data_IF_663361978607
#
_entry.id   IF_663361978607
#
_cell.length_a   1.000
_cell.length_b   1.000
_cell.length_c   1.000
_cell.angle_alpha   90.00
_cell.angle_beta   90.00
_cell.angle_gamma   90.00
#
_symmetry.space_group_name_H-M   'P 1'
#
loop_
_entity.id
_entity.type
_entity.pdbx_description
1 polymer ?
#
# COMPACT_ATOMS: atom_id res chain seq x y z
N UNK A 1 -61.80 -4.87 -4.21
CA UNK A 1 -60.77 -4.60 -4.25
C UNK A 1 -60.49 -3.16 -4.84
N UNK A 2 -60.75 -2.05 -4.59
CA UNK A 2 -60.64 -0.68 -5.34
C UNK A 2 -59.62 -0.72 -6.13
N UNK A 3 -59.30 -0.82 -7.66
CA UNK A 3 -58.94 -0.36 -8.68
C UNK A 3 -57.91 0.59 -8.23
N UNK A 4 -56.69 0.59 -8.33
CA UNK A 4 -55.60 1.83 -8.28
C UNK A 4 -55.90 2.94 -9.43
N UNK A 5 -56.87 3.53 -9.32
CA UNK A 5 -56.86 4.40 -9.92
C UNK A 5 -56.11 5.55 -10.79
N UNK A 6 -55.34 5.59 -9.83
CA UNK A 6 -53.94 6.34 -9.86
C UNK A 6 -52.91 5.15 -11.57
N UNK A 7 -53.22 4.44 -11.40
CA UNK A 7 -52.61 3.49 -12.64
C UNK A 7 -52.98 3.75 -13.69
N UNK A 8 -54.26 4.44 -14.19
CA UNK A 8 -54.50 4.28 -15.27
C UNK A 8 -54.30 6.30 -15.79
N UNK A 9 -53.88 7.09 -14.92
CA UNK A 9 -53.53 8.33 -15.07
C UNK A 9 -52.16 8.23 -16.04
N UNK A 10 -52.22 9.28 -17.32
CA UNK A 10 -51.27 9.53 -17.91
C UNK A 10 -49.94 9.81 -17.32
N UNK A 11 -49.08 9.81 -17.95
CA UNK A 11 -47.64 9.40 -17.70
C UNK A 11 -47.04 11.07 -17.28
N UNK A 12 -47.43 11.65 -18.26
CA UNK A 12 -47.25 13.58 -18.40
C UNK A 12 -48.44 13.59 -16.57
N UNK A 13 -49.10 13.47 -16.25
CA UNK A 13 -49.77 13.82 -15.23
C UNK A 13 -49.21 13.17 -13.63
N UNK A 14 -48.79 12.41 -14.18
CA UNK A 14 -47.94 11.50 -12.95
C UNK A 14 -46.67 12.01 -12.87
N UNK A 15 -46.01 12.37 -13.61
CA UNK A 15 -44.41 13.36 -13.65
C UNK A 15 -44.96 14.99 -13.16
N UNK A 16 -46.24 15.43 -13.31
CA UNK A 16 -46.70 16.65 -12.81
C UNK A 16 -46.82 16.14 -11.32
N UNK A 17 -47.37 15.30 -10.60
CA UNK A 17 -47.56 15.12 -9.33
C UNK A 17 -46.28 14.78 -8.76
N UNK A 18 -45.05 14.03 -9.43
CA UNK A 18 -44.08 13.88 -8.40
C UNK A 18 -42.94 15.57 -8.96
N UNK A 19 -43.15 16.23 -9.76
CA UNK A 19 -42.53 17.54 -9.64
C UNK A 19 -42.90 18.45 -8.40
N UNK A 20 -44.03 18.01 -7.76
CA UNK A 20 -44.73 18.86 -6.71
C UNK A 20 -44.12 17.93 -5.33
N UNK A 21 -43.36 17.06 -5.37
CA UNK A 21 -42.99 16.46 -4.36
C UNK A 21 -41.09 16.51 -3.86
N UNK A 22 -41.35 17.72 -2.89
CA UNK A 22 -39.66 17.73 -2.94
C UNK A 22 -38.78 17.17 -2.27
N UNK A 23 -38.88 15.64 -1.99
CA UNK A 23 -38.45 15.01 -1.54
C UNK A 23 -38.28 13.51 -1.94
N UNK A 24 -36.88 12.93 -1.74
CA UNK A 24 -36.60 11.53 -2.58
C UNK A 24 -37.60 10.56 -2.34
N UNK A 25 -37.97 10.67 -1.17
CA UNK A 25 -38.45 9.75 0.09
C UNK A 25 -40.03 9.15 -0.70
N UNK A 26 -40.85 10.74 -0.54
CA UNK A 26 -42.00 10.74 -1.41
C UNK A 26 -42.37 10.24 -2.84
N UNK A 27 -41.30 10.46 -3.17
CA UNK A 27 -41.21 9.91 -5.08
C UNK A 27 -40.61 8.86 -4.73
N UNK A 28 -39.83 8.14 -3.33
CA UNK A 28 -40.06 6.30 -3.80
C UNK A 28 -41.12 5.70 -3.17
N UNK A 29 -41.87 6.63 -2.06
CA UNK A 29 -42.86 5.66 -1.55
C UNK A 29 -43.77 5.40 -2.69
N UNK A 30 -44.56 6.79 -3.64
CA UNK A 30 -45.19 6.64 -4.54
C UNK A 30 -44.89 5.87 -5.91
N UNK A 31 -43.29 5.58 -6.27
CA UNK A 31 -43.17 4.35 -7.55
C UNK A 31 -43.00 3.16 -6.43
N UNK A 32 -43.24 2.68 -5.01
CA UNK A 32 -43.18 1.54 -4.42
C UNK A 32 -44.99 1.27 -4.40
N UNK A 33 -45.94 2.17 -4.67
CA UNK A 33 -47.00 1.78 -4.36
C UNK A 33 -47.93 1.29 -5.59
N UNK A 34 -47.03 1.01 -6.78
CA UNK A 34 -47.74 -0.26 -7.42
C UNK A 34 -46.49 -0.19 -8.59
N UNK A 35 -46.34 -1.45 -9.44
CA UNK A 35 -45.23 -2.09 -10.71
C UNK A 35 -45.19 -1.40 -11.64
N UNK A 36 -46.57 -0.67 -12.16
CA UNK A 36 -46.53 0.15 -13.24
C UNK A 36 -45.96 1.67 -12.44
N UNK A 37 -46.73 2.39 -11.31
CA UNK A 37 -46.04 3.33 -11.76
C UNK A 37 -44.48 3.40 -10.73
N UNK A 38 -43.47 2.39 -11.03
CA UNK A 38 -42.29 2.05 -10.37
C UNK A 38 -41.71 2.28 -12.34
N UNK A 39 -42.04 1.79 -12.99
CA UNK A 39 -41.75 1.65 -14.33
C UNK A 39 -41.68 2.66 -14.86
N UNK A 40 -42.56 3.58 -14.72
CA UNK A 40 -43.25 4.96 -15.42
C UNK A 40 -42.13 6.27 -14.82
N UNK A 41 -42.09 6.10 -13.16
CA UNK A 41 -41.23 7.02 -13.01
C UNK A 41 -39.60 6.70 -12.15
N UNK A 42 -39.39 5.66 -12.66
CA UNK A 42 -37.94 5.09 -11.55
C UNK A 42 -37.38 6.62 -13.00
N UNK A 43 -37.03 6.58 -13.86
CA UNK A 43 -36.25 7.20 -14.19
C UNK A 43 -36.18 8.76 -13.81
N UNK A 44 -37.72 8.98 -13.36
CA UNK A 44 -37.63 10.53 -12.87
C UNK A 44 -37.08 10.72 -11.30
N UNK A 45 -37.45 9.36 -10.66
CA UNK A 45 -36.61 9.63 -9.52
C UNK A 45 -35.33 9.60 -9.43
N UNK A 46 -34.79 8.83 -10.27
CA UNK A 46 -33.24 8.84 -10.38
C UNK A 46 -32.64 9.93 -10.78
N UNK A 47 -33.60 10.86 -11.44
CA UNK A 47 -32.97 12.51 -12.20
C UNK A 47 -32.82 12.86 -11.05
N UNK A 48 -34.10 13.06 -9.86
CA UNK A 48 -34.37 13.76 -9.11
C UNK A 48 -33.15 13.56 -8.43
N UNK A 49 -33.32 12.23 -7.99
CA UNK A 49 -31.85 12.39 -6.58
C UNK A 49 -30.06 12.67 -7.04
N UNK A 50 -30.26 12.77 -8.52
CA UNK A 50 -29.03 12.97 -9.05
C UNK A 50 -28.88 14.80 -9.40
N UNK A 51 -30.01 15.01 -9.80
CA UNK A 51 -29.83 16.88 -10.09
C UNK A 51 -30.49 17.45 -9.33
N UNK A 52 -31.73 17.03 -8.61
CA UNK A 52 -32.74 18.42 -8.17
C UNK A 52 -32.57 18.61 -6.90
N UNK A 53 -31.97 17.30 -5.93
CA UNK A 53 -31.50 17.13 -4.50
C UNK A 53 -30.86 18.07 -4.12
N UNK A 54 -30.91 19.62 -3.48
CA UNK A 54 -29.92 20.37 -3.61
C UNK A 54 -28.86 20.29 -2.12
N UNK A 55 -28.05 21.27 -2.68
CA UNK A 55 -26.48 21.36 -1.57
C UNK A 55 -25.35 20.62 -1.48
N UNK A 56 -25.40 19.29 -1.76
CA UNK A 56 -24.23 18.99 -1.74
C UNK A 56 -23.60 17.97 -3.09
N UNK A 57 -24.73 18.02 -4.26
CA UNK A 57 -24.17 16.94 -5.64
C UNK A 57 -23.80 15.92 -5.22
N UNK A 58 -24.78 14.82 -4.40
CA UNK A 58 -24.16 13.66 -3.73
C UNK A 58 -25.87 12.60 -4.02
N UNK A 59 -25.65 12.26 -5.21
CA UNK A 59 -26.71 11.10 -5.75
C UNK A 59 -26.76 10.08 -4.27
N UNK A 60 -28.01 9.86 -3.47
CA UNK A 60 -28.09 9.17 -2.59
C UNK A 60 -28.03 7.75 -3.23
N UNK A 61 -28.75 6.92 -4.30
CA UNK A 61 -28.43 6.04 -4.66
C UNK A 61 -27.71 5.50 -5.24
N UNK A 62 -26.53 6.54 -6.28
CA UNK A 62 -24.91 6.08 -6.55
C UNK A 62 -24.23 5.96 -5.58
N UNK A 63 -23.97 6.38 -4.29
CA UNK A 63 -23.26 6.65 -2.97
C UNK A 63 -23.80 5.04 -2.63
N UNK A 64 -24.94 4.77 -2.33
CA UNK A 64 -25.30 3.71 -1.74
C UNK A 64 -24.81 2.43 -2.35
N UNK A 65 -23.97 2.47 -3.90
CA UNK A 65 -23.52 1.32 -4.34
C UNK A 65 -21.79 1.11 -3.99
N UNK A 66 -21.60 1.57 -2.94
CA UNK A 66 -20.36 1.52 -2.50
C UNK A 66 -20.45 1.38 -1.11
N UNK A 67 -21.99 1.90 -0.46
CA UNK A 67 -21.73 1.54 0.83
C UNK A 67 -21.57 0.09 1.71
N UNK A 68 -21.11 -0.37 2.80
CA UNK A 68 -21.47 -1.61 3.49
C UNK A 68 -22.88 -2.09 3.47
N UNK A 69 -23.56 -2.85 2.99
CA UNK A 69 -25.07 -2.79 2.25
C UNK A 69 -25.28 -4.67 2.01
N UNK A 70 -26.19 -5.11 2.08
CA UNK A 70 -26.96 -6.22 1.75
C UNK A 70 -26.70 -6.62 0.15
N UNK A 71 -26.57 -5.16 -0.67
CA UNK A 71 -26.79 -5.42 -1.91
C UNK A 71 -25.37 -5.62 -2.52
N UNK A 72 -26.36 -7.14 -3.54
CA UNK A 72 -25.19 -8.07 -4.06
C UNK A 72 -24.65 -7.11 -5.54
N UNK A 73 -23.87 -7.83 -6.18
CA UNK A 73 -23.11 -6.71 -7.19
C UNK A 73 -23.43 -6.53 -8.18
N UNK A 74 -24.68 -7.36 -8.52
CA UNK A 74 -25.30 -7.18 -9.99
C UNK A 74 -26.26 -5.87 -10.06
N UNK A 75 -27.31 -5.80 -8.51
CA UNK A 75 -27.89 -4.91 -8.43
C UNK A 75 -27.17 -3.48 -8.00
N UNK A 76 -25.88 -3.46 -7.24
CA UNK A 76 -25.01 -2.16 -7.38
C UNK A 76 -24.82 -1.62 -8.71
N UNK A 77 -24.27 -2.63 -9.67
CA UNK A 77 -23.97 -1.82 -10.96
C UNK A 77 -25.47 -1.37 -11.27
N UNK A 78 -26.14 -2.35 -11.59
CA UNK A 78 -27.67 -1.68 -12.26
C UNK A 78 -27.93 -0.54 -11.25
N UNK A 79 -28.00 -0.06 -10.54
CA UNK A 79 -28.16 1.24 -9.49
C UNK A 79 -27.08 2.16 -10.02
N UNK A 80 -26.57 1.77 -10.38
CA UNK A 80 -24.49 2.33 -10.67
C UNK A 80 -25.36 3.26 -12.22
N UNK A 81 -25.55 2.27 -12.81
CA UNK A 81 -26.07 2.71 -14.53
C UNK A 81 -27.16 3.22 -14.43
N UNK A 82 -28.04 3.19 -13.71
CA UNK A 82 -29.05 3.88 -13.50
C UNK A 82 -29.19 5.64 -13.19
N UNK A 83 -28.88 5.42 -11.89
CA UNK A 83 -28.12 7.25 -11.64
C UNK A 83 -27.55 7.56 -12.54
N UNK A 84 -25.94 7.34 -13.28
CA UNK A 84 -25.35 8.06 -13.76
C UNK A 84 -25.66 8.33 -15.39
N UNK A 85 -26.73 7.13 -15.93
CA UNK A 85 -27.66 7.84 -16.74
C UNK A 85 -28.33 9.18 -16.47
N UNK A 86 -28.79 8.73 -15.63
CA UNK A 86 -29.91 10.40 -14.80
C UNK A 86 -29.06 11.45 -14.59
N UNK A 87 -28.04 11.36 -15.04
CA UNK A 87 -27.00 12.15 -14.92
C UNK A 87 -26.50 12.87 -13.26
N UNK A 88 -26.25 12.04 -12.64
CA UNK A 88 -25.45 11.79 -11.46
C UNK A 88 -23.74 12.31 -11.92
N UNK A 89 -23.17 12.97 -11.05
CA UNK A 89 -21.68 13.04 -11.12
C UNK A 89 -20.69 11.92 -11.07
N UNK A 90 -20.46 11.64 -11.72
CA UNK A 90 -19.70 10.58 -11.40
C UNK A 90 -18.16 10.55 -10.33
N UNK A 91 -17.95 12.24 -10.22
CA UNK A 91 -16.67 12.36 -9.37
C UNK A 91 -17.07 12.97 -8.56
N UNK A 92 -18.31 12.57 -7.68
CA UNK A 92 -18.19 13.15 -6.40
C UNK A 92 -17.63 12.40 -5.04
N UNK A 93 -17.48 13.15 -4.05
CA UNK A 93 -17.04 12.38 -3.05
C UNK A 93 -17.73 11.77 -2.01
N UNK A 94 -17.48 10.82 -1.50
CA UNK A 94 -17.53 9.85 -0.59
C UNK A 94 -16.85 9.37 0.34
N UNK A 95 -17.27 8.47 1.58
CA UNK A 95 -16.32 8.08 2.42
C UNK A 95 -15.39 6.47 2.02
N UNK A 96 -14.10 6.39 1.78
CA UNK A 96 -13.34 5.45 1.33
C UNK A 96 -12.79 4.70 2.75
N UNK A 97 -12.75 3.52 2.86
CA UNK A 97 -12.70 2.46 3.41
C UNK A 97 -11.35 1.72 3.06
N UNK A 98 -10.37 1.81 3.55
CA UNK A 98 -9.68 0.39 2.51
C UNK A 98 -9.04 0.05 4.37
N UNK A 99 -8.22 -1.09 4.25
CA UNK A 99 -7.58 -2.06 5.27
C UNK A 99 -5.87 -1.78 4.85
N UNK A 100 -4.95 -1.74 5.45
CA UNK A 100 -3.68 -1.65 5.19
C UNK A 100 -3.08 -2.55 6.73
N UNK A 101 -1.97 -3.37 6.25
CA UNK A 101 -1.52 -4.14 6.88
C UNK A 101 -0.04 -3.64 6.98
N UNK A 102 0.62 -3.02 7.83
CA UNK A 102 1.94 -3.09 7.96
C UNK A 102 2.76 -4.28 8.53
N UNK A 103 3.62 -4.81 7.42
CA UNK A 103 4.52 -6.44 7.97
C UNK A 103 5.54 -6.32 9.01
N UNK A 104 5.86 -4.79 8.32
CA UNK A 104 7.22 -4.44 9.38
C UNK A 104 7.29 -4.12 10.62
N UNK A 105 6.11 -4.07 11.64
CA UNK A 105 6.35 -4.89 13.43
C UNK A 105 6.10 -5.62 13.43
N UNK A 106 6.25 -6.34 14.47
CA UNK A 106 6.06 -7.92 15.28
C UNK A 106 4.57 -7.60 15.99
N UNK A 107 3.80 -6.88 16.12
CA UNK A 107 2.36 -5.82 16.22
C UNK A 107 1.71 -5.90 15.03
N UNK A 108 1.24 -6.96 14.52
CA UNK A 108 0.14 -6.96 13.28
C UNK A 108 -0.84 -5.46 13.76
N UNK A 109 -0.65 -4.43 13.82
CA UNK A 109 -1.26 -3.47 13.54
C UNK A 109 -2.37 -3.58 12.18
N UNK A 110 -3.94 -3.88 12.48
CA UNK A 110 -4.90 -3.65 11.31
C UNK A 110 -5.13 -2.19 11.30
N UNK A 111 -4.74 -1.84 10.83
CA UNK A 111 -5.22 -0.14 10.36
C UNK A 111 -6.51 0.06 9.51
N UNK A 112 -7.62 0.87 9.99
CA UNK A 112 -8.52 0.87 9.28
C UNK A 112 -8.67 2.37 9.21
N UNK A 113 -8.51 2.97 7.92
CA UNK A 113 -7.78 4.67 7.46
C UNK A 113 -9.75 4.69 6.65
N UNK A 114 -9.94 5.77 7.28
CA UNK A 114 -11.41 6.42 6.52
C UNK A 114 -10.56 7.43 5.74
N UNK A 115 -10.96 7.62 4.82
CA UNK A 115 -10.79 8.53 4.11
C UNK A 115 -11.83 9.43 3.33
N UNK A 116 -11.85 10.23 2.19
CA UNK A 116 -12.86 10.77 1.42
C UNK A 116 -12.57 10.78 0.14
N UNK A 117 -12.65 10.26 -0.85
CA UNK A 117 -12.12 10.49 -2.23
C UNK A 117 -13.71 10.00 -3.64
N UNK A 118 -12.73 9.91 -4.82
CA UNK A 118 -14.02 9.93 -5.61
C UNK A 118 -14.88 8.57 -5.20
N UNK A 119 -15.88 8.15 -5.82
CA UNK A 119 -17.05 7.26 -6.05
C UNK A 119 -15.80 5.73 -6.66
N UNK A 120 -15.24 6.00 -7.69
CA UNK A 120 -14.25 4.99 -8.02
C UNK A 120 -13.24 4.89 -6.94
N UNK A 121 -12.98 5.66 -6.06
CA UNK A 121 -11.59 5.14 -4.82
C UNK A 121 -12.26 4.04 -3.86
N UNK A 122 -13.70 4.66 -3.68
CA UNK A 122 -14.51 3.45 -2.99
C UNK A 122 -14.98 2.36 -3.68
N UNK A 123 -15.01 2.18 -4.34
CA UNK A 123 -15.53 1.34 -5.68
C UNK A 123 -14.42 0.13 -6.06
N UNK A 124 -13.30 0.52 -6.19
CA UNK A 124 -11.70 0.07 -6.15
C UNK A 124 -11.59 -0.70 -4.88
N UNK A 125 -11.25 0.37 -3.42
CA UNK A 125 -11.42 -0.28 -2.25
C UNK A 125 -12.22 -1.30 -1.86
N UNK A 126 -13.47 -1.36 -2.21
CA UNK A 126 -14.72 -2.61 -1.93
C UNK A 126 -13.96 -3.53 -3.11
N UNK A 127 -13.30 -3.43 -3.65
CA UNK A 127 -12.68 -4.71 -4.65
C UNK A 127 -13.82 -5.24 -5.68
N UNK A 128 -15.16 -4.03 -6.42
CA UNK A 128 -15.94 -4.65 -7.05
C UNK A 128 -15.91 -4.37 -8.48
N UNK A 129 -14.88 -4.59 -9.13
CA UNK A 129 -14.13 -4.53 -10.52
C UNK A 129 -16.11 -4.56 -11.84
N UNK A 130 -16.97 -4.70 -11.58
CA UNK A 130 -17.61 -4.77 -12.17
C UNK A 130 -18.31 -3.43 -12.27
N UNK A 131 -18.40 -2.74 -10.86
CA UNK A 131 -18.53 -1.35 -10.41
C UNK A 131 -17.66 -0.12 -11.23
N UNK A 132 -16.28 -0.85 -10.86
CA UNK A 132 -14.95 -0.06 -11.53
C UNK A 132 -15.17 0.26 -12.56
N UNK A 133 -16.05 -0.60 -13.52
CA UNK A 133 -15.70 -0.87 -14.96
C UNK A 133 -16.88 -0.22 -15.59
N UNK A 134 -17.77 0.17 -14.95
CA UNK A 134 -19.44 1.09 -15.07
C UNK A 134 -18.53 2.69 -15.25
N UNK A 135 -18.12 3.23 -13.74
CA UNK A 135 -17.77 4.51 -13.36
C UNK A 135 -16.61 4.83 -14.28
N UNK A 136 -15.52 4.32 -14.81
CA UNK A 136 -14.71 4.17 -15.62
C UNK A 136 -15.35 4.47 -17.29
N UNK A 137 -15.85 3.97 -17.39
CA UNK A 137 -17.01 3.78 -18.88
C UNK A 137 -17.59 5.48 -18.95
N UNK A 138 -18.15 5.72 -18.10
CA UNK A 138 -19.29 7.21 -17.44
C UNK A 138 -17.96 7.98 -17.39
N UNK A 139 -16.91 8.38 -17.32
CA UNK A 139 -15.80 9.05 -17.17
C UNK A 139 -15.16 9.41 -16.29
N UNK A 140 -14.85 8.60 -15.09
CA UNK A 140 -14.60 8.42 -13.59
C UNK A 140 -13.72 8.92 -14.07
N UNK A 141 -12.84 10.13 -13.21
CA UNK A 141 -11.44 10.38 -12.83
C UNK A 141 -10.43 9.25 -12.35
N UNK A 142 -9.99 8.45 -12.93
CA UNK A 142 -8.80 7.66 -12.47
C UNK A 142 -7.66 7.87 -11.61
N UNK A 143 -7.25 9.07 -11.63
CA UNK A 143 -6.06 9.55 -10.79
C UNK A 143 -6.39 10.49 -10.14
N UNK A 144 -7.64 10.66 -10.09
CA UNK A 144 -8.35 11.12 -8.37
C UNK A 144 -7.69 10.88 -7.09
N UNK A 145 -6.68 11.27 -6.86
CA UNK A 145 -6.51 11.18 -5.06
C UNK A 145 -7.46 11.57 -4.30
N UNK A 146 -7.81 10.46 -2.79
CA UNK A 146 -7.94 10.75 -1.93
C UNK A 146 -8.00 12.28 -1.53
N UNK A 147 -8.61 12.54 -0.02
CA UNK A 147 -8.19 13.88 0.49
C UNK A 147 -7.58 13.89 1.51
N UNK A 148 -7.47 12.84 2.31
CA UNK A 148 -6.51 12.99 3.50
C UNK A 148 -4.97 12.53 2.97
N UNK A 149 -5.20 11.30 2.38
CA UNK A 149 -3.90 10.32 2.26
C UNK A 149 -3.57 10.41 0.83
N UNK A 150 -4.00 11.28 0.11
CA UNK A 150 -3.65 11.77 -1.22
C UNK A 150 -3.54 10.68 -1.96
N UNK A 151 -3.98 9.05 -2.09
CA UNK A 151 -3.89 8.12 -2.27
C UNK A 151 -4.49 8.20 -3.81
N UNK A 152 -3.88 7.90 -4.93
CA UNK A 152 -3.98 7.45 -6.46
C UNK A 152 -5.17 5.91 -6.01
N UNK A 153 -6.26 5.66 -7.06
CA UNK A 153 -7.10 4.66 -7.06
C UNK A 153 -6.37 3.44 -7.62
N UNK A 154 -5.60 3.80 -8.30
CA UNK A 154 -4.28 2.27 -8.57
C UNK A 154 -3.75 2.06 -7.12
N UNK A 155 -3.20 2.98 -6.28
CA UNK A 155 -2.04 2.73 -4.99
C UNK A 155 -4.14 1.47 -4.10
N UNK A 156 -4.69 1.90 -4.44
CA UNK A 156 -5.93 1.37 -3.57
C UNK A 156 -6.23 -0.47 -4.42
N UNK A 157 -6.23 -0.19 -5.57
CA UNK A 157 -6.12 -1.61 -6.03
C UNK A 157 -5.14 -2.34 -5.82
N UNK A 158 -3.97 -1.67 -5.65
CA UNK A 158 -2.48 -2.52 -4.61
C UNK A 158 -3.02 -3.43 -3.45
N UNK A 159 -3.87 -3.06 -2.87
CA UNK A 159 -4.26 -3.07 -1.24
C UNK A 159 -5.13 -4.66 -1.53
N UNK A 160 -6.23 -4.26 -2.64
CA UNK A 160 -7.33 -5.42 -2.79
C UNK A 160 -6.65 -6.65 -3.67
N UNK A 161 -5.49 -7.69 -3.12
CA UNK A 161 -5.43 -8.31 -3.99
C UNK A 161 -6.19 -9.14 -4.75
N UNK A 162 -6.38 -9.41 -5.76
CA UNK A 162 -6.83 -10.77 -6.78
C UNK A 162 -8.45 -10.06 -7.49
N UNK A 163 -8.87 -8.35 -7.44
CA UNK A 163 -9.68 -8.01 -8.08
C UNK A 163 -9.58 -7.32 -9.46
N UNK A 164 -8.47 -8.01 -10.49
CA UNK A 164 -8.55 -7.65 -11.42
C UNK A 164 -8.37 -6.31 -11.80
N UNK A 165 -8.63 -5.42 -10.46
CA UNK A 165 -8.68 -3.80 -10.89
C UNK A 165 -7.77 -3.15 -11.42
N UNK A 166 -6.60 -3.91 -10.82
CA UNK A 166 -5.29 -3.41 -11.35
C UNK A 166 -5.18 -3.85 -12.65
N UNK A 167 -5.02 -4.48 -13.28
CA UNK A 167 -4.76 -4.97 -14.59
C UNK A 167 -5.69 -4.05 -16.08
N UNK A 168 -6.60 -3.49 -15.19
CA UNK A 168 -7.94 -2.82 -15.91
C UNK A 168 -7.04 -1.15 -16.14
N UNK A 169 -7.09 -1.11 -14.37
CA UNK A 169 -6.13 0.12 -14.56
C UNK A 169 -5.11 0.89 -15.22
N UNK A 170 -4.13 0.04 -14.84
CA UNK A 170 -3.30 -0.26 -15.98
C UNK A 170 -3.20 0.05 -17.49
N UNK A 171 -4.58 -0.73 -18.16
CA UNK A 171 -4.73 -0.49 -19.50
C UNK A 171 -5.35 0.84 -20.07
N UNK A 172 -5.80 1.65 -18.85
CA UNK A 172 -6.21 3.11 -19.22
C UNK A 172 -5.12 4.15 -19.72
N UNK A 173 -5.27 4.81 -20.90
CA UNK A 173 -4.66 5.21 -21.78
C UNK A 173 -4.44 6.88 -20.64
N UNK A 174 -4.94 7.13 -19.98
CA UNK A 174 -5.65 8.53 -19.30
C UNK A 174 -4.56 8.16 -17.93
N UNK A 175 -4.44 7.11 -17.62
CA UNK A 175 -3.69 7.18 -16.22
C UNK A 175 -2.38 7.36 -15.98
N UNK A 176 -2.38 8.05 -14.62
CA UNK A 176 -1.29 8.97 -14.18
C UNK A 176 -0.70 7.99 -13.30
N UNK A 177 0.84 7.61 -13.31
CA UNK A 177 1.43 6.58 -12.66
C UNK A 177 2.24 7.08 -11.98
N UNK A 178 2.49 8.66 -12.10
CA UNK A 178 3.04 10.09 -10.54
C UNK A 178 2.70 8.88 -9.22
N UNK A 179 3.86 8.92 -8.67
CA UNK A 179 3.60 9.29 -7.38
C UNK A 179 3.34 10.43 -6.90
N UNK A 180 2.27 9.79 -5.74
CA UNK A 180 1.90 11.00 -4.79
C UNK A 180 3.51 11.22 -3.81
N UNK A 181 3.27 12.92 -4.09
CA UNK A 181 4.65 13.39 -3.41
C UNK A 181 4.62 13.03 -1.36
N UNK A 182 3.47 13.12 -1.28
CA UNK A 182 2.68 13.57 0.44
C UNK A 182 2.28 12.35 0.88
N UNK A 183 1.53 11.05 0.22
CA UNK A 183 0.44 9.92 0.40
C UNK A 183 1.31 9.25 1.92
N UNK A 184 0.25 8.90 2.44
CA UNK A 184 0.31 9.26 4.45
C UNK A 184 1.13 8.19 5.03
N UNK A 185 1.73 7.28 4.10
CA UNK A 185 2.77 6.02 4.77
C UNK A 185 4.01 6.90 4.23
N UNK A 186 4.50 8.02 3.25
CA UNK A 186 5.70 8.31 3.36
C UNK A 186 6.45 6.90 2.43
N UNK A 187 5.63 6.52 2.18
CA UNK A 187 6.08 4.87 1.08
C UNK A 187 6.00 5.29 -0.08
N UNK A 188 5.88 6.06 -1.03
CA UNK A 188 5.89 6.24 -2.64
C UNK A 188 5.00 5.21 -2.66
N UNK A 189 5.49 5.27 -4.26
CA UNK A 189 4.45 5.10 -5.40
C UNK A 189 4.02 3.80 -5.11
N UNK A 190 2.64 2.95 -6.06
CA UNK A 190 1.92 2.20 -6.25
C UNK A 190 2.86 0.69 -6.20
N UNK A 191 4.29 0.82 -6.78
CA UNK A 191 5.28 -0.22 -6.53
C UNK A 191 5.73 -0.35 -5.32
N UNK A 192 5.89 0.60 -4.51
CA UNK A 192 6.28 0.41 -2.97
C UNK A 192 5.47 -0.30 -2.31
N UNK A 193 3.71 0.38 -2.12
CA UNK A 193 2.76 -0.80 -1.77
C UNK A 193 2.96 -2.34 -1.88
N UNK A 194 3.07 -2.28 -3.70
CA UNK A 194 3.71 -4.01 -4.36
C UNK A 194 4.66 -4.93 -3.06
N UNK A 195 5.80 -4.12 -3.27
CA UNK A 195 6.94 -4.66 -2.38
C UNK A 195 7.01 -4.80 -1.04
N UNK A 196 6.04 -3.65 -0.62
CA UNK A 196 5.82 -3.97 0.92
C UNK A 196 4.78 -5.17 0.92
N UNK A 197 3.80 -5.15 0.29
CA UNK A 197 2.86 -6.31 0.18
C UNK A 197 3.11 -7.57 0.09
N UNK A 198 4.58 -7.53 -0.46
CA UNK A 198 4.70 -8.95 -0.79
C UNK A 198 4.46 -9.72 -2.48
N UNK A 199 3.96 -8.54 -2.79
CA UNK A 199 2.77 -9.07 -4.32
C UNK A 199 3.93 -9.05 -5.64
N UNK A 200 4.84 -10.05 -5.56
CA UNK A 200 5.54 -9.93 -6.78
C UNK A 200 4.98 -9.48 -7.98
N UNK A 201 4.11 -10.47 -8.50
CA UNK A 201 3.45 -10.43 -9.45
C UNK A 201 2.89 -8.95 -9.62
N UNK A 202 1.79 -8.01 -8.84
CA UNK A 202 2.05 -6.38 -9.14
C UNK A 202 3.07 -6.12 -9.17
N UNK A 203 4.25 -6.14 -8.62
CA UNK A 203 5.52 -5.49 -8.46
C UNK A 203 5.96 -5.79 -10.06
N UNK A 204 5.87 -7.04 -10.69
CA UNK A 204 6.82 -7.37 -12.00
C UNK A 204 5.65 -6.43 -12.91
N UNK A 205 4.60 -6.07 -13.03
CA UNK A 205 3.50 -5.14 -13.43
C UNK A 205 3.78 -3.52 -13.57
N UNK A 206 4.38 -3.06 -12.38
CA UNK A 206 4.39 -1.62 -11.91
C UNK A 206 6.00 -1.00 -12.68
N UNK A 207 6.54 -1.95 -12.25
CA UNK A 207 8.18 -1.87 -12.88
C UNK A 207 8.32 -1.42 -13.85
N UNK A 208 7.86 -1.63 -15.46
CA UNK A 208 7.82 -0.52 -16.65
C UNK A 208 7.42 0.94 -16.24
N UNK A 209 6.87 1.14 -15.39
CA UNK A 209 6.30 2.57 -15.08
C UNK A 209 6.80 3.34 -13.86
N UNK A 210 7.98 2.65 -13.16
CA UNK A 210 8.77 3.41 -11.86
C UNK A 210 9.23 4.75 -12.33
N UNK A 211 9.31 6.02 -10.78
CA UNK A 211 10.03 6.72 -11.29
C UNK A 211 10.93 6.84 -10.37
N UNK A 212 12.37 6.92 -11.27
CA UNK A 212 13.11 6.74 -10.55
C UNK A 212 13.73 7.76 -9.58
N UNK A 213 13.18 9.20 -9.41
CA UNK A 213 13.13 9.75 -7.83
C UNK A 213 12.22 9.53 -7.09
N UNK A 214 11.28 8.80 -7.29
CA UNK A 214 10.16 8.32 -5.64
C UNK A 214 10.46 7.28 -5.69
N UNK A 215 11.01 6.00 -6.53
CA UNK A 215 11.06 4.35 -5.97
C UNK A 215 12.60 4.32 -5.94
N UNK A 216 13.05 5.42 -6.08
CA UNK A 216 14.69 5.32 -5.43
C UNK A 216 14.74 6.26 -4.24
N UNK A 217 13.67 6.69 -3.74
CA UNK A 217 13.82 7.94 -2.26
C UNK A 217 14.37 7.41 -1.40
N UNK A 218 14.98 8.16 -0.30
CA UNK A 218 15.38 8.50 0.59
C UNK A 218 15.10 8.04 1.62
N UNK A 219 13.73 7.37 1.90
CA UNK A 219 13.13 7.15 3.39
C UNK A 219 12.64 6.08 3.12
N UNK A 220 12.27 4.94 2.07
CA UNK A 220 12.45 3.66 1.96
C UNK A 220 12.42 2.80 0.48
N UNK A 221 13.61 2.45 0.20
CA UNK A 221 14.05 2.13 -1.21
C UNK A 221 13.55 0.48 -1.39
N UNK A 222 13.34 0.43 -2.43
CA UNK A 222 12.42 -1.34 -2.66
C UNK A 222 13.46 -1.92 -2.47
N UNK A 223 14.34 -2.09 -2.50
CA UNK A 223 15.15 -3.60 -1.89
C UNK A 223 15.26 -3.15 -0.65
N UNK A 224 15.21 -2.61 0.24
CA UNK A 224 15.15 -2.56 1.67
C UNK A 224 14.09 -3.24 1.88
N UNK A 225 12.80 -3.20 1.22
CA UNK A 225 11.52 -3.69 1.74
C UNK A 225 11.51 -4.96 1.68
N UNK A 226 11.66 -5.17 0.41
CA UNK A 226 12.05 -6.59 0.24
C UNK A 226 13.60 -7.63 1.11
N UNK A 227 14.46 -7.22 1.05
CA UNK A 227 15.12 -7.15 2.42
C UNK A 227 14.68 -7.96 3.89
N UNK A 228 13.88 -6.71 4.06
CA UNK A 228 13.20 -6.94 5.53
C UNK A 228 12.50 -7.86 5.59
N UNK A 229 11.62 -8.19 4.50
CA UNK A 229 10.59 -9.54 4.42
C UNK A 229 11.14 -10.54 4.09
N UNK A 230 13.09 -10.68 3.87
CA UNK A 230 13.46 -12.16 4.01
C UNK A 230 12.46 -12.83 2.29
N UNK A 231 12.59 -11.70 1.10
CA UNK A 231 11.76 -12.81 0.18
C UNK A 231 12.64 -12.57 -0.73
N UNK A 232 14.07 -13.68 -1.09
CA UNK A 232 14.86 -13.79 -1.97
C UNK A 232 14.01 -13.85 -3.57
N UNK A 233 13.27 -14.12 -3.60
CA UNK A 233 12.44 -14.26 -5.06
C UNK A 233 12.10 -12.89 -5.38
N UNK A 234 12.00 -11.87 -4.93
CA UNK A 234 11.04 -10.37 -4.87
C UNK A 234 12.63 -9.22 -5.06
N UNK A 235 13.57 -9.85 -4.16
CA UNK A 235 14.94 -9.14 -4.25
C UNK A 235 15.84 -9.69 -5.06
N UNK A 236 15.68 -11.01 -5.64
CA UNK A 236 16.42 -11.06 -7.26
C UNK A 236 15.83 -10.65 -8.36
N UNK A 237 14.33 -10.15 -8.27
CA UNK A 237 13.65 -9.80 -9.36
C UNK A 237 14.10 -8.34 -9.34
N UNK A 238 14.59 -7.89 -8.51
CA UNK A 238 14.20 -6.56 -7.88
C UNK A 238 16.05 -5.58 -8.47
N UNK A 239 16.98 -7.15 -8.07
CA UNK A 239 18.45 -6.88 -8.93
C UNK A 239 18.38 -7.08 -10.02
N UNK A 240 17.86 -7.53 -10.61
CA UNK A 240 17.48 -7.89 -11.89
C UNK A 240 17.43 -6.17 -13.03
N UNK A 241 16.75 -5.82 -12.49
CA UNK A 241 16.13 -4.30 -12.57
C UNK A 241 16.84 -3.59 -12.90
N UNK A 242 17.67 -2.74 -13.87
CA UNK A 242 18.35 -1.94 -14.12
C UNK A 242 18.49 -0.60 -13.62
N UNK A 243 17.40 -0.02 -13.48
CA UNK A 243 16.58 1.39 -13.08
C UNK A 243 16.49 1.84 -11.93
N UNK A 244 16.43 0.46 -10.75
CA UNK A 244 16.80 0.85 -9.50
C UNK A 244 18.21 0.97 -8.52
N UNK A 245 18.06 1.98 -7.64
CA UNK A 245 19.24 2.05 -7.05
C UNK A 245 19.64 1.14 -6.41
N UNK A 246 20.03 -0.06 -6.40
CA UNK A 246 20.15 -1.39 -5.48
C UNK A 246 20.98 -0.71 -4.60
N UNK A 247 22.10 0.15 -4.27
CA UNK A 247 22.32 0.68 -3.41
C UNK A 247 22.75 2.20 -2.44
N UNK A 248 21.21 1.98 -2.70
CA UNK A 248 20.37 3.34 -2.18
C UNK A 248 20.31 3.52 -0.75
N UNK A 249 20.60 4.53 -0.07
CA UNK A 249 20.90 4.32 1.39
C UNK A 249 19.32 4.95 2.15
N UNK A 250 19.34 4.63 3.23
CA UNK A 250 17.91 4.63 4.05
C UNK A 250 18.69 5.66 5.08
N UNK A 251 17.61 6.41 5.15
CA UNK A 251 17.94 7.71 6.00
C UNK A 251 17.09 7.94 7.77
N UNK A 252 16.34 7.03 7.25
CA UNK A 252 14.98 6.77 8.26
C UNK A 252 15.31 5.95 9.93
N UNK A 253 16.57 5.13 10.09
CA UNK A 253 16.77 4.07 11.06
C UNK A 253 16.10 4.40 12.46
N UNK A 254 16.69 5.98 12.92
CA UNK A 254 16.10 6.58 14.08
C UNK A 254 15.58 7.22 14.03
N UNK A 255 14.16 7.10 14.40
CA UNK A 255 12.93 8.02 15.11
C UNK A 255 12.58 7.21 16.36
N UNK A 256 13.79 7.34 17.29
CA UNK A 256 13.83 7.43 18.59
C UNK A 256 14.97 8.32 18.78
N UNK A 257 14.60 9.69 19.50
CA UNK A 257 15.17 10.59 20.21
C UNK A 257 16.51 10.56 20.28
N UNK A 258 17.20 11.80 19.95
CA UNK A 258 19.20 11.71 19.81
C UNK A 258 19.37 12.14 18.33
N UNK A 259 18.57 12.91 17.40
CA UNK A 259 19.47 12.82 15.85
C UNK A 259 20.96 13.85 16.56
N UNK A 260 22.14 13.06 16.50
CA UNK A 260 23.42 13.28 16.21
C UNK A 260 24.35 12.40 15.43
N UNK A 261 24.24 12.19 14.49
CA UNK A 261 25.74 12.10 13.59
C UNK A 261 25.62 10.23 13.89
N UNK A 262 24.80 9.36 12.73
CA UNK A 262 24.69 7.80 12.64
C UNK A 262 24.76 7.41 11.56
N UNK A 263 25.71 6.38 10.92
CA UNK A 263 26.69 5.94 10.00
C UNK A 263 25.10 5.88 8.32
N UNK A 264 25.53 5.95 7.19
CA UNK A 264 24.77 5.84 6.02
C UNK A 264 24.78 3.92 6.16
N UNK A 265 23.73 3.46 6.87
CA UNK A 265 23.73 2.15 6.50
C UNK A 265 23.27 1.37 4.68
N UNK A 266 24.00 0.60 4.10
CA UNK A 266 23.63 0.06 2.95
C UNK A 266 22.95 -1.21 3.27
N UNK A 267 22.14 -1.54 2.24
CA UNK A 267 21.18 -2.92 2.28
C UNK A 267 21.99 -4.00 2.67
N UNK A 268 22.81 -4.21 2.04
CA UNK A 268 23.78 -5.00 2.29
C UNK A 268 24.95 -5.45 3.78
N UNK A 269 24.84 -4.61 3.92
CA UNK A 269 25.35 -4.25 5.66
C UNK A 269 24.04 -4.59 6.43
N UNK A 270 22.87 -4.06 6.03
CA UNK A 270 21.55 -4.51 7.00
C UNK A 270 21.40 -6.01 6.19
N UNK A 271 21.72 -6.56 5.26
CA UNK A 271 21.21 -7.98 5.32
C UNK A 271 22.17 -8.97 6.22
N UNK A 272 23.52 -8.28 5.90
CA UNK A 272 24.43 -9.29 6.79
C UNK A 272 24.42 -9.25 8.89
N UNK A 273 23.33 -8.14 8.92
CA UNK A 273 22.48 -8.02 10.16
C UNK A 273 21.41 -9.25 10.44
N UNK A 274 20.74 -9.22 9.53
CA UNK A 274 19.70 -10.14 9.61
C UNK A 274 19.81 -11.65 10.04
N UNK A 275 21.04 -12.22 9.64
CA UNK A 275 21.08 -13.29 9.65
C UNK A 275 20.67 -14.58 8.56
N UNK A 276 20.46 -13.86 7.44
CA UNK A 276 19.89 -14.95 6.10
C UNK A 276 21.25 -15.13 5.46
N UNK A 277 21.74 -16.14 5.07
CA UNK A 277 22.76 -16.43 4.55
C UNK A 277 22.52 -16.22 3.02
N UNK A 278 21.02 -17.03 2.84
CA UNK A 278 20.86 -16.65 1.19
C UNK A 278 20.64 -15.62 0.69
N UNK A 279 20.13 -14.12 1.59
CA UNK A 279 19.72 -13.36 1.13
C UNK A 279 21.31 -12.38 0.96
N UNK A 280 22.16 -12.95 1.87
CA UNK A 280 23.35 -12.49 2.01
C UNK A 280 24.08 -12.82 0.53
N UNK A 281 24.09 -14.26 0.32
CA UNK A 281 24.38 -14.75 -1.11
C UNK A 281 24.29 -13.75 -2.20
N UNK A 282 22.66 -13.68 -1.83
CA UNK A 282 22.19 -13.51 -3.24
C UNK A 282 22.59 -11.83 -3.31
N UNK A 283 22.81 -10.86 -2.53
CA UNK A 283 23.07 -9.47 -2.45
C UNK A 283 24.80 -9.18 -2.95
N UNK A 284 25.18 -10.00 -2.13
CA UNK A 284 27.09 -10.37 -2.63
C UNK A 284 27.21 -10.74 -4.19
N UNK A 285 26.28 -11.97 -5.08
CA UNK A 285 26.71 -12.36 -5.87
C UNK A 285 26.23 -11.12 -6.87
N UNK A 286 25.60 -10.76 -6.58
CA UNK A 286 25.13 -9.55 -7.66
C UNK A 286 26.18 -8.35 -7.96
N UNK A 287 26.46 -8.20 -9.41
CA UNK A 287 27.95 -7.48 -9.20
C UNK A 287 27.29 -5.56 -9.15
N UNK A 288 26.05 -5.32 -8.95
CA UNK A 288 25.48 -3.90 -8.92
C UNK A 288 25.81 -3.66 -7.54
N UNK A 289 25.78 -4.46 -6.59
CA UNK A 289 25.70 -4.37 -5.06
C UNK A 289 27.10 -4.39 -4.30
N UNK A 290 27.40 -2.97 -4.24
CA UNK A 290 28.62 -2.58 -3.86
C UNK A 290 28.74 -2.95 -1.92
N UNK A 291 29.59 -4.36 -1.70
CA UNK A 291 29.43 -4.85 -0.33
C UNK A 291 30.36 -3.73 0.29
N UNK A 292 31.21 -2.93 -0.01
CA UNK A 292 31.90 -2.28 0.36
C UNK A 292 31.58 -0.69 0.82
N UNK A 293 30.39 -0.41 0.61
CA UNK A 293 30.13 0.90 0.13
C UNK A 293 29.95 0.85 2.02
N UNK A 294 29.22 0.42 2.85
CA UNK A 294 29.61 0.88 3.91
C UNK A 294 30.17 1.80 4.68
N UNK A 295 31.27 0.56 4.68
CA UNK A 295 32.81 0.98 5.10
C UNK A 295 33.23 2.22 4.74
N UNK A 296 33.06 2.94 2.90
CA UNK A 296 33.63 4.26 2.15
C UNK A 296 32.66 4.98 2.88
N UNK A 297 31.63 5.12 2.83
CA UNK A 297 30.02 6.11 4.00
C UNK A 297 30.94 6.80 4.99
N UNK A 298 31.30 5.62 5.97
CA UNK A 298 31.54 5.63 7.13
C UNK A 298 32.88 5.15 7.71
N UNK A 299 33.83 6.39 7.30
CA UNK A 299 35.42 5.93 7.03
C UNK A 299 35.82 6.27 8.71
N UNK A 300 35.31 7.19 9.40
CA UNK A 300 35.67 7.36 11.16
C UNK A 300 34.60 6.53 11.74
N UNK A 301 33.02 5.47 11.46
CA UNK A 301 33.17 4.35 11.99
C UNK A 301 33.85 3.89 12.96
N UNK A 302 33.70 3.78 14.54
CA UNK A 302 34.77 3.89 15.18
C UNK A 302 35.71 2.46 15.11
N UNK A 303 36.82 3.08 14.86
CA UNK A 303 38.34 2.87 16.15
C UNK A 303 38.55 4.20 16.69
N UNK A 304 37.95 5.66 16.28
CA UNK A 304 38.38 6.61 16.91
C UNK A 304 37.61 7.75 17.78
N UNK A 305 36.46 7.34 17.72
CA UNK A 305 35.31 8.25 18.38
C UNK A 305 34.71 7.70 20.21
N UNK A 306 35.87 8.01 20.61
CA UNK A 306 35.86 8.50 22.20
C UNK A 306 34.74 6.89 23.11
N UNK A 307 34.89 5.32 22.57
CA UNK A 307 34.78 5.04 23.62
C UNK A 307 33.07 4.58 23.70
N UNK A 308 32.07 4.84 22.89
CA UNK A 308 30.97 4.71 23.09
C UNK A 308 30.82 4.04 21.43
N UNK A 309 31.31 2.91 21.91
CA UNK A 309 30.55 1.40 20.54
C UNK A 309 29.35 1.59 20.79
N UNK A 310 28.81 2.10 19.77
CA UNK A 310 27.28 1.79 19.31
C UNK A 310 27.05 0.28 18.68
N UNK A 311 26.63 -0.61 19.68
CA UNK A 311 26.77 -2.33 19.16
C UNK A 311 25.97 -2.74 18.37
N UNK A 312 25.16 -1.88 17.45
CA UNK A 312 24.05 -1.82 16.89
C UNK A 312 24.85 -2.93 15.39
N UNK A 313 25.80 -2.83 15.09
CA UNK A 313 27.10 -3.19 14.30
C UNK A 313 27.78 -4.79 14.64
N UNK A 314 27.75 -5.26 16.31
CA UNK A 314 28.13 -5.95 16.89
C UNK A 314 27.32 -7.07 16.66
N UNK A 315 25.85 -6.73 16.87
CA UNK A 315 24.53 -7.60 17.17
C UNK A 315 24.76 -9.18 16.19
N UNK A 316 25.33 -9.03 15.06
CA UNK A 316 25.08 -9.65 13.92
C UNK A 316 26.11 -10.73 13.23
N UNK A 317 25.95 -11.48 14.07
CA UNK A 317 26.34 -13.57 13.46
C UNK A 317 26.29 -14.19 14.53
N UNK A 318 26.65 -14.26 16.59
CA UNK A 318 26.92 -15.15 16.52
C UNK A 318 26.00 -15.40 17.61
N UNK A 319 24.85 -15.14 18.14
CA UNK A 319 23.80 -15.40 19.03
C UNK A 319 22.63 -16.36 18.44
N UNK A 320 22.71 -16.71 17.01
CA UNK A 320 21.17 -17.54 16.61
C UNK A 320 22.05 -18.74 16.16
N UNK A 321 22.99 -19.08 15.62
CA UNK A 321 23.77 -20.20 14.99
C UNK A 321 24.86 -21.10 15.82
N UNK A 322 24.46 -21.46 17.19
CA UNK A 322 25.41 -22.56 17.66
C UNK A 322 25.94 -23.83 16.81
N UNK A 323 27.03 -23.28 15.82
CA UNK A 323 27.59 -24.23 14.89
C UNK A 323 28.61 -25.01 15.53
N UNK A 324 27.97 -26.08 16.13
CA UNK A 324 29.05 -26.61 17.12
C UNK A 324 29.70 -27.24 16.23
N UNK A 325 31.59 -27.04 16.60
CA UNK A 325 32.67 -27.55 16.76
C UNK A 325 33.24 -27.47 18.18
N UNK A 326 32.99 -28.13 19.16
CA UNK A 326 33.87 -28.57 20.47
C UNK A 326 34.72 -28.75 19.93
N UNK A 327 35.99 -28.72 20.38
CA UNK A 327 37.09 -28.91 21.01
C UNK A 327 38.39 -28.59 20.91
N UNK A 328 38.78 -27.44 21.14
CA UNK A 328 40.04 -26.48 21.75
C UNK A 328 40.29 -25.22 22.29
N UNK A 329 38.88 -25.72 23.58
CA UNK A 329 38.80 -24.12 24.66
C UNK A 329 39.09 -24.82 26.09
N UNK A 330 39.46 -26.48 26.32
CA UNK A 330 39.90 -27.10 27.60
C UNK A 330 41.08 -26.66 28.77
N UNK A 331 41.67 -25.28 28.35
CA UNK A 331 42.78 -25.33 29.02
C UNK A 331 43.37 -23.94 29.25
N UNK A 332 41.79 -23.09 29.57
CA UNK A 332 42.10 -21.68 30.08
C UNK A 332 41.65 -21.43 31.32
N UNK A 333 40.93 -22.69 31.60
CA UNK A 333 39.98 -22.48 32.53
C UNK A 333 40.61 -22.74 34.77
N UNK A 334 42.18 -22.09 34.35
CA UNK A 334 42.46 -21.73 35.61
C UNK A 334 43.03 -20.67 35.41
N UNK A 335 42.92 -20.00 36.91
CA UNK A 335 42.95 -18.42 37.43
C UNK A 335 41.79 -17.11 36.26
N UNK A 336 40.78 -17.22 37.58
CA UNK A 336 40.21 -15.82 38.13
C UNK A 336 38.60 -15.79 38.53
N UNK A 337 39.09 -16.66 39.87
CA UNK A 337 38.18 -16.14 40.53
C UNK A 337 38.11 -14.75 41.30
N UNK A 338 36.62 -13.89 41.79
CA UNK A 338 37.24 -12.55 42.79
C UNK A 338 37.83 -11.25 41.46
N UNK A 339 36.58 -10.61 40.70
CA UNK A 339 36.50 -9.27 41.53
C UNK A 339 35.52 -8.08 40.58
N UNK A 340 34.78 -7.47 41.15
CA UNK A 340 33.49 -7.15 40.84
C UNK A 340 33.85 -5.71 39.73
N UNK A 341 32.68 -5.83 38.86
CA UNK A 341 32.76 -4.60 37.67
C UNK A 341 33.90 -4.52 37.32
N UNK A 342 34.17 -5.03 36.23
CA UNK A 342 34.73 -4.59 34.99
C UNK A 342 34.70 -5.64 33.85
N UNK A 343 34.14 -5.07 32.91
CA UNK A 343 33.84 -5.76 31.59
C UNK A 343 35.60 -6.25 31.20
N UNK A 344 35.30 -7.64 30.36
CA UNK A 344 36.66 -8.26 29.87
C UNK A 344 36.77 -7.30 28.86
N UNK A 345 38.68 -7.66 28.67
CA UNK A 345 38.44 -6.46 27.06
C UNK A 345 38.33 -7.35 25.89
N UNK A 346 37.54 -6.32 24.84
CA UNK A 346 36.93 -6.98 23.51
C UNK A 346 38.62 -7.45 23.11
N UNK A 347 38.37 -8.55 22.59
CA UNK A 347 39.36 -9.33 21.65
C UNK A 347 38.62 -9.31 20.23
N UNK A 348 39.50 -8.26 19.77
CA UNK A 348 39.33 -8.11 17.97
C UNK A 348 38.87 -9.13 17.33
N UNK A 349 37.66 -8.72 16.62
CA UNK A 349 37.81 -10.05 15.59
C UNK A 349 36.41 -9.25 14.11
N UNK A 350 37.54 -9.22 12.80
CA UNK A 350 37.08 -8.41 11.76
C UNK A 350 35.90 -8.84 11.21
N UNK A 351 35.23 -7.92 10.64
CA UNK A 351 34.50 -8.40 9.54
C UNK A 351 35.10 -9.03 8.56
N UNK A 352 35.95 -9.27 8.05
CA UNK A 352 36.65 -10.74 7.43
C UNK A 352 36.30 -11.72 7.69
N UNK A 353 36.07 -12.51 8.83
CA UNK A 353 36.02 -13.99 9.24
C UNK A 353 34.84 -14.18 8.65
N UNK A 354 33.25 -13.59 8.40
CA UNK A 354 32.02 -13.99 7.64
C UNK A 354 32.66 -13.92 6.16
N UNK A 355 33.23 -13.29 5.57
CA UNK A 355 33.92 -12.87 3.92
C UNK A 355 34.46 -14.80 3.90
N UNK A 356 35.87 -14.68 4.32
CA UNK A 356 36.47 -15.84 4.36
C UNK A 356 36.21 -16.77 4.81
N UNK A 357 35.18 -17.08 5.28
CA UNK A 357 34.18 -18.62 5.17
C UNK A 357 33.35 -18.20 4.26
N UNK A 358 32.71 -17.38 3.50
CA UNK A 358 31.95 -17.39 2.48
C UNK A 358 32.99 -17.67 0.75
N UNK A 359 34.34 -17.41 1.08
CA UNK A 359 35.46 -17.30 0.55
C UNK A 359 35.71 -19.51 -0.05
N UNK A 360 35.30 -20.01 0.81
CA UNK A 360 35.98 -21.44 1.23
C UNK A 360 34.91 -22.83 0.91
N UNK A 361 33.41 -22.36 0.61
CA UNK A 361 32.42 -23.28 -0.08
C UNK A 361 31.99 -23.09 -1.32
#
# INVERSE_FOLDING_TARGET
MAENRLQRLPLELLQMVVSHLDDTASISRLCRSGRHLYNDLEEYLYRYDAVLVSSEKRCKALRATVAKSTLDTATRVSIAQKSLEAGADVNFCVKVYYRFFRSLIPQHYRLEYNDRGSILSAAVACGCFPLVKVLVHFKADINRRTEEYEAAPIAIAVLESGSGILRFLLRQPTLDLSASRTGYFGHGSALHLAVLLNQLNYVKRLVPYADSQVDNGPWNPLLWSAVLQDNSAMVSFLLSCEKFDVNALRRDWNNRFWSFGKPEHTVFAYTCGLGSLEMVKLLHDNSRVDVDLCGKLNPNAPDELNGIVDPAWLYTFHEKYQVDELSELNELNELNELNELEYPPARFARCTTVMERLLIS
#
